data_IF_684924069260
#
_entry.id   IF_684924069260
#
_cell.length_a   1.000
_cell.length_b   1.000
_cell.length_c   1.000
_cell.angle_alpha   90.00
_cell.angle_beta   90.00
_cell.angle_gamma   90.00
#
_symmetry.space_group_name_H-M   'P 1'
#
loop_
_entity.id
_entity.type
_entity.pdbx_description
1 polymer ?
#
# COMPACT_ATOMS: atom_id res chain seq x y z
N UNK A 1 -70.65 -13.35 13.38
CA UNK A 1 -69.78 -14.66 13.24
C UNK A 1 -69.04 -14.84 11.92
N UNK A 2 -67.83 -14.96 11.74
CA UNK A 2 -66.99 -14.98 10.41
C UNK A 2 -66.99 -14.21 9.30
N UNK A 3 -66.23 -13.75 8.91
CA UNK A 3 -64.25 -13.91 8.78
C UNK A 3 -64.38 -13.77 6.85
N UNK A 4 -62.75 -13.41 6.69
CA UNK A 4 -62.21 -13.88 5.61
C UNK A 4 -62.32 -12.51 4.51
N UNK A 5 -61.42 -11.53 4.38
CA UNK A 5 -60.20 -11.63 3.21
C UNK A 5 -60.76 -11.30 1.50
N UNK A 6 -60.70 -9.93 1.47
CA UNK A 6 -60.48 -9.41 0.33
C UNK A 6 -59.62 -8.76 -0.25
N UNK A 7 -58.58 -9.84 -0.72
CA UNK A 7 -57.47 -9.01 -0.98
C UNK A 7 -56.83 -9.14 -3.16
N UNK A 8 -56.55 -8.31 -3.62
CA UNK A 8 -56.49 -7.80 -4.90
C UNK A 8 -55.93 -8.50 -6.16
N UNK A 9 -56.12 -8.64 -7.23
CA UNK A 9 -55.83 -9.29 -8.39
C UNK A 9 -54.55 -9.07 -8.55
N UNK A 10 -53.75 -10.19 -9.49
CA UNK A 10 -52.21 -10.37 -10.20
C UNK A 10 -52.20 -10.86 -11.46
N UNK A 11 -51.83 -10.72 -12.22
CA UNK A 11 -51.81 -11.22 -13.54
C UNK A 11 -51.04 -12.09 -13.49
N UNK A 12 -51.40 -13.24 -14.01
CA UNK A 12 -50.31 -14.28 -15.03
C UNK A 12 -50.13 -13.93 -16.18
N UNK A 13 -49.07 -13.57 -16.55
CA UNK A 13 -48.49 -13.80 -17.82
C UNK A 13 -47.32 -14.53 -18.17
N UNK A 14 -47.89 -15.74 -19.22
CA UNK A 14 -47.68 -16.29 -19.46
C UNK A 14 -46.17 -16.00 -20.70
N UNK A 15 -44.84 -16.19 -20.30
CA UNK A 15 -44.27 -15.88 -21.42
C UNK A 15 -43.95 -17.30 -22.14
N UNK A 16 -44.09 -17.06 -23.48
CA UNK A 16 -43.64 -18.44 -24.19
C UNK A 16 -42.25 -18.83 -24.30
N UNK A 17 -41.74 -19.24 -23.79
CA UNK A 17 -39.89 -19.60 -23.74
C UNK A 17 -39.84 -19.99 -25.46
N UNK A 18 -39.06 -18.98 -25.84
CA UNK A 18 -38.58 -19.35 -27.36
C UNK A 18 -37.27 -20.07 -27.56
N UNK A 19 -37.36 -21.54 -28.06
CA UNK A 19 -36.13 -22.11 -27.97
C UNK A 19 -35.26 -22.00 -29.18
N UNK A 20 -34.56 -20.72 -29.18
CA UNK A 20 -33.61 -20.80 -30.43
C UNK A 20 -31.82 -21.80 -30.00
N UNK A 21 -31.92 -22.29 -30.41
CA UNK A 21 -30.90 -23.73 -30.78
C UNK A 21 -29.92 -23.12 -31.10
N UNK A 22 -29.07 -22.68 -30.69
CA UNK A 22 -27.83 -21.82 -31.45
C UNK A 22 -26.72 -23.09 -31.44
N UNK A 23 -26.72 -23.68 -32.74
CA UNK A 23 -25.84 -24.46 -32.85
C UNK A 23 -24.43 -24.07 -32.98
N UNK A 24 -23.40 -24.17 -32.08
CA UNK A 24 -21.89 -23.65 -32.12
C UNK A 24 -21.40 -24.86 -32.63
N UNK A 25 -21.07 -25.06 -33.82
CA UNK A 25 -19.81 -26.28 -34.25
C UNK A 25 -18.98 -25.31 -34.63
N UNK A 26 -18.17 -25.70 -33.29
CA UNK A 26 -16.67 -25.46 -32.96
C UNK A 26 -15.95 -26.24 -33.95
N UNK A 27 -15.38 -25.72 -34.96
CA UNK A 27 -14.21 -26.04 -35.61
C UNK A 27 -12.66 -26.10 -35.33
N UNK A 28 -12.60 -26.83 -34.35
CA UNK A 28 -10.66 -26.70 -34.23
C UNK A 28 -10.12 -27.21 -35.45
N UNK A 29 -9.72 -25.74 -35.50
CA UNK A 29 -7.90 -25.26 -36.19
C UNK A 29 -7.42 -24.23 -35.98
N UNK A 30 -6.42 -24.24 -35.46
CA UNK A 30 -5.87 -23.03 -35.65
C UNK A 30 -5.03 -22.22 -34.31
N UNK A 31 -4.43 -23.26 -33.49
CA UNK A 31 -3.30 -23.18 -32.44
C UNK A 31 -1.66 -22.46 -32.79
N UNK A 32 -1.76 -21.77 -33.55
CA UNK A 32 -0.37 -21.25 -34.53
C UNK A 32 -0.70 -19.69 -34.16
N UNK A 33 -2.09 -19.22 -34.51
CA UNK A 33 -1.86 -17.57 -34.75
C UNK A 33 -2.13 -16.54 -32.71
N UNK A 34 -2.36 -17.22 -31.69
CA UNK A 34 -2.28 -16.68 -29.90
C UNK A 34 -0.84 -16.60 -29.94
N UNK A 35 -0.15 -17.75 -30.34
CA UNK A 35 1.58 -17.68 -29.93
C UNK A 35 2.39 -16.36 -30.72
N UNK A 36 1.85 -16.24 -31.95
CA UNK A 36 2.41 -14.83 -32.48
C UNK A 36 1.47 -13.72 -31.88
N UNK A 37 0.29 -13.64 -31.86
CA UNK A 37 -0.51 -12.16 -30.77
C UNK A 37 0.23 -12.53 -29.57
N UNK A 38 0.67 -13.09 -28.56
CA UNK A 38 1.08 -13.29 -27.83
C UNK A 38 2.40 -12.67 -27.40
N UNK A 39 3.62 -13.08 -28.53
CA UNK A 39 4.64 -12.25 -29.04
C UNK A 39 4.95 -11.01 -28.68
N UNK A 40 4.10 -10.32 -30.20
CA UNK A 40 3.33 -8.90 -29.48
C UNK A 40 3.17 -8.20 -28.84
N UNK A 41 2.66 -8.68 -28.17
CA UNK A 41 1.82 -8.16 -26.61
C UNK A 41 3.37 -8.25 -25.83
N UNK A 42 4.35 -9.40 -25.78
CA UNK A 42 5.16 -9.65 -24.98
C UNK A 42 6.03 -8.05 -25.70
N UNK A 43 6.60 -8.29 -26.93
CA UNK A 43 7.27 -7.13 -26.98
C UNK A 43 6.46 -5.83 -26.76
N UNK A 44 5.11 -4.90 -26.85
CA UNK A 44 4.83 -4.15 -26.52
C UNK A 44 4.19 -3.99 -25.28
N UNK A 45 4.68 -4.75 -23.96
CA UNK A 45 5.31 -4.55 -23.13
C UNK A 45 6.44 -4.40 -22.38
N UNK A 46 7.31 -4.12 -22.91
CA UNK A 46 8.90 -4.66 -23.31
C UNK A 46 9.06 -3.10 -23.27
N UNK A 47 8.38 -2.43 -24.18
CA UNK A 47 8.57 -1.45 -24.75
C UNK A 47 8.08 -0.39 -23.76
N UNK A 48 6.92 -0.58 -23.60
CA UNK A 48 6.13 0.36 -22.48
C UNK A 48 7.15 0.35 -21.31
N UNK A 49 7.37 -1.27 -20.58
CA UNK A 49 8.61 -0.83 -19.18
C UNK A 49 9.34 -0.21 -19.45
N UNK A 50 10.05 -0.22 -20.46
CA UNK A 50 11.29 0.73 -21.31
C UNK A 50 10.91 1.78 -20.89
N UNK A 51 9.88 2.81 -21.60
CA UNK A 51 9.18 4.00 -21.41
C UNK A 51 9.02 4.39 -20.49
N UNK A 52 8.15 3.89 -19.35
CA UNK A 52 8.11 3.71 -18.37
C UNK A 52 9.30 4.47 -17.28
N UNK A 53 10.13 3.45 -17.56
CA UNK A 53 11.53 3.26 -16.65
C UNK A 53 11.97 4.59 -17.07
N UNK A 54 12.07 5.25 -18.44
CA UNK A 54 12.34 6.81 -18.63
C UNK A 54 11.92 8.25 -18.20
N UNK A 55 10.47 7.80 -18.27
CA UNK A 55 9.57 8.61 -17.53
C UNK A 55 9.80 9.20 -15.79
N UNK A 56 10.05 7.73 -15.18
CA UNK A 56 10.57 7.92 -13.82
C UNK A 56 11.91 8.38 -13.38
N UNK A 57 13.01 8.27 -14.78
CA UNK A 57 14.09 8.90 -14.62
C UNK A 57 14.14 10.79 -14.33
N UNK A 58 13.21 11.15 -15.81
CA UNK A 58 12.64 12.35 -15.98
C UNK A 58 12.44 12.80 -14.84
N UNK A 59 11.38 12.62 -13.85
CA UNK A 59 10.67 12.86 -12.95
C UNK A 59 11.26 13.32 -11.85
N UNK A 60 12.21 12.03 -11.25
CA UNK A 60 13.45 12.36 -10.46
C UNK A 60 14.35 13.58 -10.81
N UNK A 61 14.68 13.54 -11.83
CA UNK A 61 15.45 14.36 -12.17
C UNK A 61 14.56 15.79 -12.25
N UNK A 62 13.52 15.97 -12.12
CA UNK A 62 12.42 17.28 -12.40
C UNK A 62 12.42 17.46 -10.76
N UNK A 63 11.94 16.69 -9.88
CA UNK A 63 12.12 16.65 -8.28
C UNK A 63 13.34 17.17 -7.72
N UNK A 64 14.68 16.59 -8.34
CA UNK A 64 15.38 17.52 -7.41
C UNK A 64 16.06 19.04 -8.07
N UNK A 65 15.47 18.96 -9.05
CA UNK A 65 15.59 20.22 -9.52
C UNK A 65 14.67 21.32 -8.59
N UNK A 66 13.35 20.76 -8.70
CA UNK A 66 12.66 21.29 -8.03
C UNK A 66 12.73 21.51 -6.64
N UNK A 67 13.66 21.17 -5.56
CA UNK A 67 14.60 21.13 -4.52
C UNK A 67 15.36 22.23 -4.79
N UNK A 68 16.44 21.84 -5.37
CA UNK A 68 17.58 22.80 -5.57
C UNK A 68 16.90 24.66 -5.84
N UNK A 69 15.95 24.47 -6.51
CA UNK A 69 15.15 25.53 -6.79
C UNK A 69 14.54 26.72 -5.27
N UNK A 70 13.85 25.35 -5.08
CA UNK A 70 12.85 26.10 -3.36
C UNK A 70 14.10 26.47 -2.68
N UNK A 71 15.28 25.95 -2.47
CA UNK A 71 16.41 25.81 -1.62
C UNK A 71 16.70 27.67 -1.56
N UNK A 72 17.44 27.71 -3.14
CA UNK A 72 17.69 28.82 -3.72
C UNK A 72 16.32 29.83 -3.46
N UNK A 73 15.45 29.67 -3.53
CA UNK A 73 14.34 30.30 -3.48
C UNK A 73 14.01 31.15 -1.99
N UNK A 74 14.70 29.95 -0.78
CA UNK A 74 14.24 29.56 0.12
C UNK A 74 15.57 31.39 0.62
N UNK A 75 16.55 30.80 -0.11
CA UNK A 75 17.56 31.52 0.08
C UNK A 75 17.90 32.74 -0.03
N UNK A 76 17.44 33.33 -1.52
CA UNK A 76 16.84 34.79 -1.59
C UNK A 76 15.87 35.41 -1.02
N UNK A 77 14.84 34.51 -0.52
CA UNK A 77 13.73 35.20 0.51
C UNK A 77 14.61 35.67 1.73
N UNK A 78 15.13 34.87 2.41
CA UNK A 78 15.76 34.66 3.53
C UNK A 78 16.60 36.44 3.30
N UNK A 79 17.45 36.25 2.70
CA UNK A 79 19.00 37.18 2.25
C UNK A 79 18.00 38.31 1.87
N UNK A 80 16.84 38.40 1.72
CA UNK A 80 15.83 39.94 1.23
C UNK A 80 15.04 40.45 2.58
N UNK A 81 14.93 39.41 3.53
CA UNK A 81 14.04 39.36 5.14
C UNK A 81 15.19 40.12 5.72
N UNK A 82 16.70 39.89 5.90
CA UNK A 82 17.49 40.17 6.54
C UNK A 82 17.94 41.83 5.91
N UNK A 83 17.64 41.46 4.87
CA UNK A 83 18.25 43.41 4.48
C UNK A 83 17.21 44.15 4.49
N UNK A 84 15.77 43.78 4.97
CA UNK A 84 14.61 44.44 5.43
C UNK A 84 15.13 44.77 6.63
N UNK A 85 14.84 43.67 7.49
CA UNK A 85 15.15 43.82 9.12
C UNK A 85 16.27 44.54 9.72
N UNK A 86 18.27 44.09 8.84
CA UNK A 86 18.71 45.50 9.11
C UNK A 86 18.03 46.78 8.40
N UNK A 87 16.83 47.12 7.62
CA UNK A 87 16.50 48.46 7.46
C UNK A 87 15.82 49.12 8.14
N UNK A 88 16.52 49.47 9.12
CA UNK A 88 15.89 50.70 10.39
C UNK A 88 15.07 50.30 11.58
N UNK A 89 15.93 50.39 12.51
CA UNK A 89 15.28 51.33 13.65
C UNK A 89 16.43 52.31 13.93
N UNK A 90 16.05 53.33 13.32
CA UNK A 90 16.64 55.12 13.23
C UNK A 90 15.73 55.98 12.62
N UNK A 91 15.39 57.49 13.39
CA UNK A 91 14.78 58.42 12.91
C UNK A 91 13.62 58.37 11.50
N UNK A 92 12.87 59.22 11.89
CA UNK A 92 11.85 59.66 11.31
C UNK A 92 12.44 61.33 10.78
N UNK A 93 12.37 60.98 9.14
CA UNK A 93 11.80 62.50 8.74
C UNK A 93 11.59 62.87 7.56
N UNK A 94 10.68 63.76 6.91
CA UNK A 94 10.28 64.31 5.77
C UNK A 94 11.14 64.40 4.48
N UNK A 95 11.23 64.26 3.61
CA UNK A 95 11.36 65.01 2.15
C UNK A 95 11.07 64.32 0.87
N UNK A 96 10.51 65.42 -0.09
CA UNK A 96 10.16 65.06 -1.48
C UNK A 96 11.31 65.14 -2.61
N UNK A 97 10.83 64.50 -4.12
CA UNK A 97 11.70 63.83 -4.82
C UNK A 97 12.58 64.69 -5.52
N UNK A 98 13.53 64.48 -6.06
CA UNK A 98 14.39 64.96 -7.38
C UNK A 98 15.62 64.06 -6.78
N UNK A 99 16.03 63.28 -8.32
CA UNK A 99 15.42 63.44 -9.99
C UNK A 99 17.08 63.72 -11.15
N UNK A 100 16.85 62.37 -11.40
CA UNK A 100 18.07 62.03 -12.49
C UNK A 100 19.72 61.51 -11.87
N UNK A 101 20.38 61.22 -12.28
CA UNK A 101 20.40 60.30 -14.26
C UNK A 101 20.97 59.24 -13.67
N UNK A 102 20.81 58.60 -15.14
CA UNK A 102 21.71 56.92 -15.36
C UNK A 102 22.78 57.67 -16.84
N UNK A 103 23.49 57.18 -17.59
CA UNK A 103 23.99 55.90 -16.74
C UNK A 103 25.67 55.64 -16.82
N UNK A 104 26.39 54.77 -17.72
CA UNK A 104 26.51 53.31 -17.74
C UNK A 104 27.60 52.46 -17.68
N UNK A 105 27.48 51.47 -18.09
CA UNK A 105 28.41 50.26 -18.72
C UNK A 105 29.82 50.76 -19.01
N UNK A 106 30.46 49.66 -18.53
CA UNK A 106 32.31 49.79 -19.41
C UNK A 106 32.76 48.29 -19.01
N UNK A 107 33.17 47.97 -19.49
CA UNK A 107 34.28 46.79 -19.86
C UNK A 107 35.04 46.68 -21.32
N UNK A 108 36.03 46.27 -21.27
CA UNK A 108 37.19 44.98 -20.49
C UNK A 108 38.68 45.77 -20.54
N UNK A 109 39.80 45.45 -19.64
CA UNK A 109 41.01 45.36 -20.38
C UNK A 109 41.78 44.74 -19.07
N UNK A 110 42.27 43.88 -18.78
CA UNK A 110 43.31 42.90 -19.09
C UNK A 110 44.70 42.95 -19.05
N UNK A 111 45.29 42.39 -18.20
CA UNK A 111 46.78 42.03 -18.10
C UNK A 111 46.96 40.57 -17.52
N UNK A 112 47.55 39.84 -18.75
CA UNK A 112 48.32 38.59 -17.70
C UNK A 112 49.16 38.27 -17.78
N UNK A 113 50.00 37.17 -16.49
CA UNK A 113 51.48 36.66 -16.56
C UNK A 113 51.12 35.87 -15.65
N UNK A 114 51.43 34.61 -16.21
CA UNK A 114 51.65 32.88 -15.13
C UNK A 114 52.85 32.88 -15.00
N UNK A 115 52.64 32.17 -13.66
CA UNK A 115 53.84 31.17 -13.19
C UNK A 115 53.27 30.01 -12.34
N UNK A 116 53.52 28.78 -12.50
CA UNK A 116 53.40 27.38 -11.88
C UNK A 116 54.64 26.68 -12.00
N UNK A 117 55.30 25.62 -10.75
CA UNK A 117 53.89 25.08 -9.87
C UNK A 117 54.59 24.19 -8.90
N UNK A 118 53.40 23.27 -8.36
CA UNK A 118 53.96 22.21 -7.49
C UNK A 118 55.04 22.34 -5.97
N UNK A 119 54.98 20.83 -4.90
CA UNK A 119 54.01 20.09 -4.61
C UNK A 119 53.73 19.64 -2.59
N UNK A 120 52.82 19.22 -2.69
CA UNK A 120 52.62 17.61 -1.26
C UNK A 120 52.12 19.01 0.03
N UNK A 121 51.48 17.78 0.25
CA UNK A 121 51.25 16.79 1.41
C UNK A 121 50.43 16.04 1.83
N UNK A 122 50.44 15.07 2.44
CA UNK A 122 49.05 14.34 3.04
C UNK A 122 49.75 14.03 4.38
N UNK A 123 48.74 13.76 5.49
CA UNK A 123 48.68 13.20 7.15
C UNK A 123 47.70 12.77 7.31
N UNK A 124 47.15 11.04 7.05
CA UNK A 124 47.22 10.31 7.88
C UNK A 124 46.72 10.39 9.44
N UNK A 125 45.97 9.73 10.12
CA UNK A 125 45.39 9.44 11.48
C UNK A 125 45.91 8.25 11.86
N UNK A 126 46.39 8.15 13.10
CA UNK A 126 46.47 6.71 14.01
C UNK A 126 45.97 5.77 14.68
N UNK A 127 45.66 4.91 15.24
CA UNK A 127 44.34 4.88 16.10
C UNK A 127 45.01 4.08 17.53
N UNK A 128 44.47 4.30 18.63
CA UNK A 128 44.67 3.65 19.74
C UNK A 128 43.55 3.28 19.96
N UNK A 129 43.40 1.79 20.42
CA UNK A 129 43.64 0.79 21.98
C UNK A 129 41.95 1.43 23.21
N UNK A 130 41.21 0.77 23.11
CA UNK A 130 40.69 -0.18 23.33
C UNK A 130 41.23 -1.20 24.94
N UNK A 131 40.15 -1.26 25.53
CA UNK A 131 39.77 -1.65 26.98
C UNK A 131 38.27 -2.56 27.30
N UNK A 132 38.95 -3.24 28.00
CA UNK A 132 37.16 -4.21 28.41
C UNK A 132 37.16 -5.07 29.21
N UNK A 133 36.42 -4.32 30.27
CA UNK A 133 35.96 -5.33 31.59
C UNK A 133 34.76 -4.12 32.65
N UNK A 134 33.32 -4.77 33.25
CA UNK A 134 33.37 -6.15 33.46
C UNK A 134 32.11 -6.34 33.46
N UNK A 135 31.17 -7.08 33.42
CA UNK A 135 30.12 -7.49 34.02
C UNK A 135 29.50 -6.47 35.53
N UNK A 136 28.40 -6.07 35.08
CA UNK A 136 27.39 -6.92 36.62
C UNK A 136 25.78 -6.95 35.98
N UNK A 137 25.06 -7.78 36.80
CA UNK A 137 23.67 -8.05 36.69
C UNK A 137 23.06 -7.94 37.61
N UNK A 138 21.86 -6.58 37.16
CA UNK A 138 20.40 -7.35 37.72
C UNK A 138 19.05 -7.03 37.21
N UNK A 139 18.46 -8.08 37.60
CA UNK A 139 16.96 -8.42 36.53
C UNK A 139 16.14 -6.84 37.23
N UNK A 140 15.17 -6.29 36.54
CA UNK A 140 13.92 -5.58 36.33
C UNK A 140 13.69 -4.89 34.97
N UNK A 141 12.59 -5.36 34.76
CA UNK A 141 11.53 -5.72 34.63
C UNK A 141 10.41 -4.97 33.74
N UNK A 142 9.68 -6.04 33.07
CA UNK A 142 8.02 -5.69 32.18
C UNK A 142 8.82 -5.07 30.86
N UNK A 143 8.78 -5.27 29.42
CA UNK A 143 7.46 -6.47 29.25
C UNK A 143 6.25 -5.30 28.33
N UNK A 144 6.54 -5.59 27.01
CA UNK A 144 5.42 -5.18 26.18
C UNK A 144 6.02 -5.28 24.21
N UNK A 145 5.98 -6.31 24.58
CA UNK A 145 6.21 -7.06 22.84
C UNK A 145 4.49 -8.40 23.23
N UNK A 146 3.70 -7.57 23.29
CA UNK A 146 2.62 -8.65 22.45
C UNK A 146 2.34 -8.64 21.66
N UNK A 147 1.27 -9.90 20.74
CA UNK A 147 0.80 -9.88 19.32
C UNK A 147 1.19 -10.19 18.32
N UNK A 148 2.49 -11.54 18.67
CA UNK A 148 3.10 -12.06 17.62
C UNK A 148 3.20 -13.30 17.38
N UNK A 149 3.12 -14.01 18.72
CA UNK A 149 3.89 -15.25 18.69
C UNK A 149 2.54 -16.38 19.59
N UNK A 150 1.79 -15.81 20.35
CA UNK A 150 0.64 -16.52 21.28
C UNK A 150 -0.52 -16.98 20.83
N UNK A 151 -0.72 -16.78 19.64
CA UNK A 151 -1.97 -17.74 18.90
C UNK A 151 -1.93 -19.29 18.61
N UNK A 152 -0.44 -19.53 18.97
CA UNK A 152 0.00 -21.31 18.61
C UNK A 152 0.21 -22.07 19.56
N UNK A 153 -0.03 -21.74 20.73
CA UNK A 153 0.66 -22.42 21.85
C UNK A 153 -0.66 -22.09 22.95
N UNK A 154 -1.80 -22.94 22.93
CA UNK A 154 -2.71 -23.91 23.98
C UNK A 154 -4.25 -23.72 22.99
N UNK A 155 -4.94 -25.23 23.49
CA UNK A 155 -4.20 -26.75 23.93
C UNK A 155 -4.70 -27.71 22.92
N UNK A 156 -3.52 -28.39 22.77
CA UNK A 156 -3.93 -29.62 22.43
C UNK A 156 -4.41 -31.03 23.57
N UNK A 157 -5.15 -30.85 23.73
CA UNK A 157 -5.22 -31.92 24.68
C UNK A 157 -4.63 -32.89 24.24
N UNK A 158 -4.33 -34.14 25.23
CA UNK A 158 -3.80 -35.43 25.35
C UNK A 158 -5.12 -36.02 25.33
N UNK A 159 -5.45 -36.21 24.82
CA UNK A 159 -5.90 -38.15 23.74
C UNK A 159 -5.97 -38.16 22.29
N UNK A 160 -5.68 -39.68 22.41
CA UNK A 160 -5.47 -40.48 21.42
C UNK A 160 -4.05 -39.91 20.26
N UNK A 161 -2.79 -39.86 21.54
CA UNK A 161 -1.90 -40.46 20.93
C UNK A 161 -1.27 -42.27 21.16
N UNK A 162 -2.31 -42.87 20.17
CA UNK A 162 -2.33 -44.23 19.65
C UNK A 162 -2.39 -44.52 18.53
N UNK A 163 -1.40 -45.19 17.58
CA UNK A 163 -1.71 -45.97 16.04
C UNK A 163 -1.62 -45.15 15.11
N UNK A 164 -0.24 -44.40 15.25
CA UNK A 164 0.44 -44.14 13.78
C UNK A 164 1.46 -45.27 13.44
N UNK A 165 0.91 -46.41 13.10
CA UNK A 165 1.63 -47.63 12.62
C UNK A 165 2.14 -46.91 11.04
N UNK A 166 3.38 -46.36 11.41
CA UNK A 166 4.28 -46.15 9.91
C UNK A 166 4.08 -48.19 9.48
N UNK A 167 3.55 -48.69 8.98
CA UNK A 167 3.82 -50.37 8.78
C UNK A 167 4.25 -50.28 6.84
N UNK A 168 4.83 -51.17 6.52
CA UNK A 168 5.39 -51.22 5.16
C UNK A 168 3.87 -51.53 4.28
N UNK A 169 3.97 -50.67 3.08
CA UNK A 169 2.51 -50.87 2.80
C UNK A 169 1.68 -51.98 2.44
N UNK A 170 0.76 -52.75 2.93
CA UNK A 170 0.75 -54.03 2.82
C UNK A 170 -1.08 -53.78 1.51
N UNK A 171 0.07 -54.30 0.18
CA UNK A 171 -0.15 -54.53 -0.76
C UNK A 171 0.86 -55.20 -1.65
N UNK A 172 0.28 -56.25 -2.55
CA UNK A 172 0.88 -56.85 -3.20
C UNK A 172 1.35 -56.01 -4.69
N UNK A 173 3.16 -56.32 -4.32
CA UNK A 173 4.00 -55.19 -5.77
C UNK A 173 3.46 -55.61 -6.80
N UNK A 174 2.50 -54.33 -7.49
CA UNK A 174 1.70 -54.90 -8.59
C UNK A 174 0.07 -54.46 -8.53
N UNK A 175 -0.33 -54.60 -7.07
CA UNK A 175 -2.05 -54.05 -6.96
C UNK A 175 -2.13 -52.46 -6.71
N UNK A 176 -1.62 -51.79 -7.95
CA UNK A 176 -2.82 -50.59 -8.09
C UNK A 176 -3.75 -50.65 -8.53
N UNK A 177 -5.49 -50.49 -7.60
CA UNK A 177 -6.64 -50.45 -8.34
C UNK A 177 -6.09 -49.64 -9.71
N UNK A 178 -7.12 -50.50 -10.32
CA UNK A 178 -6.93 -49.50 -11.99
C UNK A 178 -7.51 -48.45 -11.73
N UNK A 179 -6.47 -47.61 -12.56
CA UNK A 179 -6.33 -46.17 -12.70
C UNK A 179 -7.61 -45.72 -12.94
N UNK A 180 -8.15 -44.99 -12.55
CA UNK A 180 -9.58 -44.50 -12.81
C UNK A 180 -8.14 -43.09 -13.66
N UNK A 181 -8.91 -42.52 -14.83
CA UNK A 181 -8.12 -41.78 -15.42
C UNK A 181 -8.54 -40.51 -14.59
N UNK A 182 -6.88 -39.80 -14.50
CA UNK A 182 -7.02 -38.77 -14.03
C UNK A 182 -7.79 -37.79 -14.24
N UNK A 183 -8.52 -37.30 -13.63
CA UNK A 183 -9.77 -36.33 -13.71
C UNK A 183 -8.80 -34.96 -13.67
N UNK A 184 -8.68 -34.61 -15.06
CA UNK A 184 -7.87 -33.05 -15.69
C UNK A 184 -9.25 -32.26 -15.56
N UNK A 185 -10.31 -32.23 -15.31
CA UNK A 185 -11.14 -31.34 -15.10
C UNK A 185 -11.20 -30.20 -13.53
N UNK A 186 -10.64 -29.43 -13.79
CA UNK A 186 -10.16 -28.71 -12.56
C UNK A 186 -11.93 -28.01 -12.07
N UNK A 187 -12.44 -28.78 -11.27
CA UNK A 187 -13.14 -27.95 -10.45
C UNK A 187 -13.24 -27.04 -9.44
N UNK A 188 -13.22 -25.67 -9.77
CA UNK A 188 -12.66 -24.50 -8.78
C UNK A 188 -13.17 -24.64 -7.65
N UNK A 189 -14.66 -25.37 -7.99
CA UNK A 189 -15.51 -25.39 -6.49
C UNK A 189 -15.17 -26.52 -5.64
N UNK A 190 -15.12 -27.46 -6.45
CA UNK A 190 -14.69 -29.00 -5.99
C UNK A 190 -13.63 -29.45 -4.49
N UNK A 191 -12.86 -28.40 -4.29
CA UNK A 191 -11.80 -28.76 -3.46
C UNK A 191 -12.27 -27.40 -2.05
N UNK A 192 -12.84 -28.02 -1.15
CA UNK A 192 -12.80 -27.45 0.31
C UNK A 192 -11.26 -26.29 0.49
N UNK A 193 -11.47 -24.98 0.18
CA UNK A 193 -10.53 -24.32 0.76
C UNK A 193 -10.31 -24.34 2.39
N UNK A 194 -8.92 -24.84 2.66
CA UNK A 194 -9.03 -24.86 4.19
C UNK A 194 -8.26 -23.85 4.80
N UNK A 195 -8.47 -23.65 6.32
CA UNK A 195 -7.70 -22.73 7.25
C UNK A 195 -6.10 -22.47 6.93
N UNK A 196 -5.02 -23.46 5.87
CA UNK A 196 -4.02 -23.96 5.34
C UNK A 196 -4.15 -22.79 4.40
N UNK A 197 -4.99 -22.80 3.24
CA UNK A 197 -4.77 -22.13 1.89
C UNK A 197 -5.14 -20.62 2.39
N UNK A 198 -5.92 -20.30 3.60
CA UNK A 198 -6.27 -18.94 3.82
C UNK A 198 -4.78 -18.39 4.45
N UNK A 199 -4.13 -18.75 5.52
CA UNK A 199 -3.12 -18.28 5.73
C UNK A 199 -1.85 -18.41 4.95
N UNK A 200 -1.82 -19.47 3.85
CA UNK A 200 -0.69 -19.24 2.98
C UNK A 200 -1.10 -18.04 1.93
N UNK A 201 -2.22 -17.63 1.30
CA UNK A 201 -2.71 -16.49 0.76
C UNK A 201 -2.73 -15.52 1.48
N UNK A 202 -3.05 -15.22 2.67
CA UNK A 202 -2.48 -14.20 3.59
C UNK A 202 -1.30 -13.50 3.55
N UNK A 203 0.01 -14.77 4.19
CA UNK A 203 0.90 -14.83 4.19
C UNK A 203 1.87 -14.12 3.03
N UNK A 204 1.67 -14.83 1.57
CA UNK A 204 1.85 -14.22 0.29
C UNK A 204 1.68 -12.63 -0.08
N UNK A 205 0.29 -12.19 0.48
CA UNK A 205 0.20 -10.73 0.40
C UNK A 205 1.31 -9.45 1.05
N UNK A 206 1.28 -10.10 2.32
CA UNK A 206 1.87 -9.57 3.27
C UNK A 206 3.54 -9.56 2.81
N UNK A 207 4.18 -10.54 2.95
CA UNK A 207 5.56 -10.77 2.46
C UNK A 207 5.24 -9.84 0.78
N UNK A 208 4.72 -9.45 0.47
CA UNK A 208 4.79 -8.41 -0.86
C UNK A 208 4.86 -7.42 -0.40
N UNK A 209 3.65 -6.72 0.62
CA UNK A 209 3.88 -5.65 1.23
C UNK A 209 4.82 -5.09 1.52
N UNK A 210 5.69 -6.11 2.56
CA UNK A 210 7.10 -6.08 3.34
C UNK A 210 8.08 -5.50 1.87
N UNK A 211 7.96 -5.78 0.69
CA UNK A 211 8.74 -6.01 0.05
C UNK A 211 8.88 -4.92 -1.67
N UNK A 212 7.10 -4.40 -1.18
CA UNK A 212 6.65 -2.81 -1.93
C UNK A 212 6.31 -3.52 -3.42
N UNK A 213 5.87 -4.75 -3.49
CA UNK A 213 5.03 -5.48 -4.39
C UNK A 213 3.99 -5.49 -4.09
N UNK A 214 3.12 -4.15 -4.01
CA UNK A 214 1.74 -3.53 -4.20
C UNK A 214 0.98 -4.25 -5.12
N UNK A 215 1.61 -4.83 -6.17
CA UNK A 215 0.82 -4.70 -7.54
C UNK A 215 0.64 -6.28 -6.97
N UNK A 216 1.13 -7.35 -6.83
CA UNK A 216 0.91 -8.57 -6.53
C UNK A 216 0.78 -8.74 -5.01
N UNK A 217 0.62 -7.99 -3.91
CA UNK A 217 0.36 -8.16 -2.67
C UNK A 217 -1.34 -7.86 -3.04
N UNK A 218 -1.70 -6.87 -3.90
CA UNK A 218 -3.39 -6.64 -3.86
C UNK A 218 -4.10 -7.35 -4.68
N UNK A 219 -3.77 -8.30 -5.54
CA UNK A 219 -4.12 -9.77 -6.24
C UNK A 219 -4.29 -10.28 -5.12
N UNK A 220 -3.11 -10.67 -4.19
CA UNK A 220 -2.77 -11.67 -2.81
C UNK A 220 -4.29 -11.33 -1.90
N UNK A 221 -4.73 -10.39 -1.32
CA UNK A 221 -5.79 -9.45 -0.52
C UNK A 221 -7.03 -9.98 -1.18
N UNK A 222 -7.27 -9.48 -2.56
CA UNK A 222 -8.68 -9.68 -3.23
C UNK A 222 -8.91 -11.03 -3.19
N UNK A 223 -7.98 -11.64 -3.53
CA UNK A 223 -8.47 -13.61 -3.69
C UNK A 223 -8.74 -13.86 -2.34
N UNK A 224 -7.76 -13.71 -1.27
CA UNK A 224 -8.00 -13.64 0.11
C UNK A 224 -9.82 -13.05 0.43
N UNK A 225 -9.91 -11.96 0.67
CA UNK A 225 -11.77 -11.40 0.61
C UNK A 225 -12.58 -12.03 -0.13
N UNK A 226 -12.11 -12.69 -1.26
CA UNK A 226 -13.37 -13.15 -2.22
C UNK A 226 -13.07 -14.78 -1.68
N UNK A 227 -12.50 -15.15 -1.53
CA UNK A 227 -12.82 -16.87 -1.16
C UNK A 227 -12.66 -17.15 0.36
N UNK A 228 -12.41 -16.15 1.28
CA UNK A 228 -12.51 -16.06 2.85
C UNK A 228 -13.14 -15.11 3.61
N UNK A 229 -14.10 -14.60 3.28
CA UNK A 229 -14.84 -13.56 3.71
C UNK A 229 -14.98 -13.61 5.25
N UNK A 230 -15.33 -14.62 5.71
CA UNK A 230 -15.68 -15.41 7.29
C UNK A 230 -14.17 -15.61 8.03
N UNK A 231 -13.43 -15.68 7.48
CA UNK A 231 -11.87 -16.20 7.86
C UNK A 231 -11.60 -14.71 9.27
N UNK A 232 -11.11 -15.06 10.22
CA UNK A 232 -10.85 -14.60 11.26
C UNK A 232 -9.62 -13.39 10.63
N UNK A 233 -9.05 -13.50 9.72
CA UNK A 233 -7.88 -12.76 9.07
C UNK A 233 -8.48 -11.58 7.77
N UNK A 234 -9.80 -11.59 7.90
CA UNK A 234 -10.24 -11.43 6.57
C UNK A 234 -10.79 -9.61 7.35
N UNK A 235 -10.72 -8.65 7.94
CA UNK A 235 -10.70 -7.48 8.32
C UNK A 235 -9.15 -7.02 8.55
N UNK A 236 -8.28 -7.96 8.62
CA UNK A 236 -6.96 -7.65 8.44
C UNK A 236 -6.51 -7.48 7.12
N UNK A 237 -7.07 -8.45 6.11
CA UNK A 237 -6.48 -8.37 4.94
C UNK A 237 -7.10 -7.53 4.19
N UNK A 238 -8.27 -6.64 4.42
CA UNK A 238 -8.82 -6.24 3.91
C UNK A 238 -8.20 -4.72 4.37
N UNK A 239 -7.78 -4.29 5.42
CA UNK A 239 -6.70 -3.52 5.74
C UNK A 239 -5.81 -3.28 4.88
N UNK A 240 -4.94 -4.65 4.82
CA UNK A 240 -3.76 -4.44 3.80
C UNK A 240 -4.00 -3.91 2.69
N UNK A 241 -5.12 -4.53 1.71
CA UNK A 241 -5.59 -4.27 0.38
C UNK A 241 -5.61 -2.49 0.52
N UNK A 242 -6.58 -2.34 1.48
CA UNK A 242 -6.88 -0.67 0.98
C UNK A 242 -5.56 0.12 1.67
N UNK A 243 -4.59 -0.60 2.72
CA UNK A 243 -3.12 0.26 2.36
C UNK A 243 -2.29 0.06 1.20
N UNK A 244 -2.70 -0.93 0.55
CA UNK A 244 -2.01 -1.64 -0.73
C UNK A 244 -2.57 -0.59 -1.78
N UNK A 245 -3.59 -0.13 -2.00
CA UNK A 245 -4.32 0.96 -3.15
C UNK A 245 -3.57 2.43 -2.78
N UNK A 246 -3.72 2.46 -1.73
CA UNK A 246 -3.14 4.00 -0.96
C UNK A 246 -1.71 4.01 -1.47
N UNK A 247 -1.09 2.54 -1.13
CA UNK A 247 0.24 3.09 -1.41
C UNK A 247 0.55 3.01 -3.14
N UNK A 248 -0.82 2.14 -4.10
CA UNK A 248 -0.73 2.74 -5.57
C UNK A 248 -1.11 3.78 -5.82
N UNK A 249 -1.66 4.50 -5.26
CA UNK A 249 -2.64 5.65 -5.13
C UNK A 249 -3.95 5.74 -5.79
N UNK A 250 -4.17 4.32 -5.81
CA UNK A 250 -5.78 3.79 -5.98
C UNK A 250 -6.77 4.31 -5.27
N UNK A 251 -6.95 5.31 -5.08
CA UNK A 251 -7.45 6.31 -3.82
C UNK A 251 -8.91 5.94 -3.86
N UNK A 252 -9.89 6.45 -4.70
CA UNK A 252 -10.96 5.97 -5.06
C UNK A 252 -11.52 4.56 -4.28
N UNK A 253 -10.73 3.34 -5.54
CA UNK A 253 -11.26 1.73 -5.26
C UNK A 253 -10.80 1.18 -3.43
N UNK A 254 -9.44 2.36 -3.35
CA UNK A 254 -9.16 2.12 -1.62
C UNK A 254 -10.54 2.53 -0.86
N UNK A 255 -11.27 3.42 -1.42
CA UNK A 255 -12.00 4.42 -0.32
C UNK A 255 -13.52 3.09 -0.20
N UNK A 256 -13.64 2.33 -1.46
CA UNK A 256 -14.72 1.23 -1.31
C UNK A 256 -14.05 -0.02 -1.36
N UNK A 257 -13.52 -0.28 -0.91
CA UNK A 257 -12.61 -1.61 -0.14
C UNK A 257 -12.81 -1.43 1.35
N UNK A 258 -12.59 -0.22 1.81
CA UNK A 258 -12.07 0.20 3.55
C UNK A 258 -13.72 0.66 3.67
N UNK A 259 -14.49 1.53 2.83
CA UNK A 259 -15.95 1.29 3.16
C UNK A 259 -16.49 -0.50 3.44
N UNK A 260 -16.39 -0.88 2.43
CA UNK A 260 -17.29 -2.25 2.46
C UNK A 260 -16.32 -3.15 3.66
N UNK A 261 -15.55 -3.03 3.64
CA UNK A 261 -14.91 -3.68 5.07
C UNK A 261 -15.09 -3.31 6.44
N UNK A 262 -15.25 -1.74 6.56
CA UNK A 262 -15.80 -1.22 7.60
C UNK A 262 -17.22 -1.37 8.44
N UNK A 263 -18.11 -1.55 6.83
CA UNK A 263 -19.36 -1.95 7.01
C UNK A 263 -19.41 -3.90 7.12
N UNK A 264 -18.67 -4.47 6.58
CA UNK A 264 -18.76 -5.92 7.08
C UNK A 264 -17.85 -6.23 8.04
N UNK A 265 -16.88 -5.40 8.73
CA UNK A 265 -15.95 -5.98 9.93
C UNK A 265 -16.98 -5.09 11.13
N UNK A 266 -17.84 -4.47 11.20
CA UNK A 266 -17.62 -3.36 12.08
C UNK A 266 -17.57 -3.38 13.70
N UNK A 267 -17.25 -4.80 14.40
CA UNK A 267 -16.53 -4.71 15.41
C UNK A 267 -15.72 -5.45 15.59
N UNK A 268 -14.63 -5.86 14.24
CA UNK A 268 -13.36 -5.83 14.80
C UNK A 268 -12.41 -5.12 15.34
N UNK A 269 -11.86 -5.56 15.78
CA UNK A 269 -10.42 -5.17 16.29
C UNK A 269 -9.80 -3.71 15.15
N UNK A 270 -9.82 -4.24 14.08
CA UNK A 270 -9.36 -3.26 12.82
C UNK A 270 -10.37 -2.32 12.11
N UNK A 271 -11.52 -2.08 12.77
CA UNK A 271 -12.54 -1.20 12.34
C UNK A 271 -12.08 0.46 12.32
N UNK A 272 -11.41 0.08 13.65
CA UNK A 272 -10.87 2.27 14.12
C UNK A 272 -10.07 2.01 12.97
N UNK A 273 -8.86 1.10 12.66
CA UNK A 273 -8.06 1.14 11.14
C UNK A 273 -8.53 1.74 10.04
N UNK A 274 -9.46 0.47 9.76
CA UNK A 274 -10.30 0.79 8.53
C UNK A 274 -10.80 1.85 8.10
N UNK A 275 -11.57 2.78 9.21
CA UNK A 275 -12.18 3.79 9.08
C UNK A 275 -11.44 5.07 9.19
N UNK A 276 -9.90 4.95 9.87
CA UNK A 276 -9.02 5.57 9.87
C UNK A 276 -8.36 6.21 8.26
N UNK A 277 -7.85 4.62 7.54
CA UNK A 277 -7.74 4.36 6.07
C UNK A 277 -8.42 4.83 5.40
N UNK A 278 -9.90 4.78 5.54
CA UNK A 278 -10.86 5.51 4.53
C UNK A 278 -10.70 6.85 4.64
N UNK A 279 -10.71 7.67 5.68
CA UNK A 279 -10.11 9.09 5.72
C UNK A 279 -9.16 9.45 4.29
N UNK A 280 -8.17 8.62 4.75
CA UNK A 280 -6.53 9.04 4.17
C UNK A 280 -6.94 8.73 2.47
N UNK A 281 -7.71 7.66 2.29
CA UNK A 281 -8.24 7.20 0.81
C UNK A 281 -8.78 8.18 0.30
N UNK A 282 -10.07 9.02 1.10
CA UNK A 282 -11.14 10.30 0.78
C UNK A 282 -10.08 11.04 0.02
N UNK A 283 -9.34 11.71 1.24
CA UNK A 283 -8.61 12.64 1.28
C UNK A 283 -7.41 12.45 -0.52
N UNK A 284 -7.17 11.29 -0.97
CA UNK A 284 -6.35 10.85 -1.82
C UNK A 284 -7.04 11.10 -3.09
N UNK A 285 -8.43 10.45 -2.71
CA UNK A 285 -9.63 10.87 -4.15
C UNK A 285 -10.04 12.08 -4.32
N UNK A 286 -9.34 13.38 -3.34
CA UNK A 286 -9.86 14.48 -3.24
C UNK A 286 -11.21 15.01 -2.70
N UNK A 287 -11.98 14.35 -1.78
CA UNK A 287 -13.35 14.15 -1.36
C UNK A 287 -12.93 15.23 0.30
N UNK A 288 -12.27 15.24 0.20
CA UNK A 288 -11.70 16.74 1.32
C UNK A 288 -12.81 16.80 2.21
N UNK A 289 -14.18 17.23 2.22
CA UNK A 289 -14.95 17.58 2.58
C UNK A 289 -15.42 16.11 3.96
N UNK A 290 -15.80 15.26 2.88
CA UNK A 290 -16.03 13.85 3.26
C UNK A 290 -14.72 13.08 4.18
N UNK A 291 -13.64 13.47 3.48
CA UNK A 291 -12.24 12.99 4.42
C UNK A 291 -12.11 13.86 6.05
N UNK A 292 -12.48 14.88 5.81
CA UNK A 292 -12.33 15.23 7.44
C UNK A 292 -13.61 15.15 7.84
N UNK A 293 -14.60 14.87 7.63
CA UNK A 293 -15.59 14.17 8.35
C UNK A 293 -15.37 12.83 9.20
N UNK A 294 -15.13 12.44 7.68
CA UNK A 294 -14.63 10.47 8.51
C UNK A 294 -13.26 10.24 9.32
N UNK A 295 -12.35 11.35 9.15
CA UNK A 295 -11.37 11.22 10.40
C UNK A 295 -12.17 11.83 12.02
N UNK A 296 -12.95 12.81 11.73
CA UNK A 296 -13.75 13.30 13.16
C UNK A 296 -14.88 11.99 13.99
N UNK A 297 -15.45 11.21 12.71
CA UNK A 297 -16.15 10.05 13.30
C UNK A 297 -14.82 9.11 13.91
N UNK A 298 -13.69 8.69 13.18
CA UNK A 298 -13.11 7.82 14.29
C UNK A 298 -12.90 8.13 15.49
N UNK A 299 -12.51 9.48 15.91
CA UNK A 299 -11.94 10.16 17.02
C UNK A 299 -13.43 9.64 17.88
N UNK A 300 -14.82 10.60 17.63
CA UNK A 300 -16.37 10.37 17.98
C UNK A 300 -16.54 9.17 18.11
N UNK A 301 -16.10 7.85 17.29
CA UNK A 301 -16.86 6.45 17.54
C UNK A 301 -15.66 5.63 18.43
N UNK A 302 -14.15 5.73 18.23
CA UNK A 302 -13.33 5.05 18.86
C UNK A 302 -12.41 5.84 19.89
N UNK A 303 -13.02 6.57 21.31
CA UNK A 303 -12.74 7.19 22.08
C UNK A 303 -11.53 6.87 22.82
N UNK A 304 -11.84 5.71 23.17
CA UNK A 304 -10.92 4.36 23.95
C UNK A 304 -9.84 3.77 23.04
N UNK A 305 -9.43 4.04 22.06
CA UNK A 305 -8.17 4.20 21.14
C UNK A 305 -7.07 4.56 21.65
N UNK A 306 -6.03 3.76 21.56
CA UNK A 306 -4.56 4.16 22.11
C UNK A 306 -4.57 5.94 21.65
N UNK A 307 -3.56 6.30 23.09
CA UNK A 307 -2.68 7.97 22.63
C UNK A 307 -2.42 7.72 21.37
N UNK A 308 -1.46 7.25 20.96
CA UNK A 308 -0.84 7.19 19.71
C UNK A 308 -1.60 6.55 18.59
N UNK A 309 -2.66 6.04 18.63
CA UNK A 309 -3.66 6.09 17.09
C UNK A 309 -4.06 6.93 17.22
N UNK A 310 -5.19 8.06 18.56
CA UNK A 310 -5.38 9.47 18.27
C UNK A 310 -4.59 10.35 17.86
N UNK A 311 -3.54 10.16 18.26
CA UNK A 311 -2.34 11.55 17.94
C UNK A 311 -2.38 11.50 16.21
N UNK A 312 -2.03 10.21 15.83
CA UNK A 312 -2.06 9.89 14.50
C UNK A 312 -3.15 10.33 13.62
N UNK A 313 -4.54 10.09 14.18
CA UNK A 313 -5.80 10.73 13.52
C UNK A 313 -5.70 12.33 13.41
N UNK A 314 -5.37 12.84 14.37
CA UNK A 314 -4.95 14.32 14.80
C UNK A 314 -4.34 15.08 13.81
N UNK A 315 -3.24 14.18 13.70
CA UNK A 315 -1.84 14.69 12.61
C UNK A 315 -2.49 14.68 11.25
N UNK A 316 -3.67 13.64 10.51
CA UNK A 316 -3.61 13.25 9.66
C UNK A 316 -4.77 14.44 9.23
N UNK A 317 -5.40 14.72 9.86
CA UNK A 317 -6.56 15.90 9.97
C UNK A 317 -5.89 17.16 9.83
N UNK A 318 -4.83 17.30 10.56
CA UNK A 318 -4.12 18.61 10.32
C UNK A 318 -3.31 18.43 8.73
N UNK A 319 -2.72 17.28 8.63
CA UNK A 319 -2.25 17.57 7.00
C UNK A 319 -2.65 17.67 6.29
N UNK A 320 -4.56 17.08 6.45
CA UNK A 320 -5.62 17.20 5.23
C UNK A 320 -5.81 18.76 5.08
N UNK A 321 -5.93 19.70 6.04
CA UNK A 321 -6.28 21.19 6.04
C UNK A 321 -7.46 21.05 6.70
N UNK A 322 -8.05 20.28 7.94
CA UNK A 322 -8.89 19.85 8.47
C UNK A 322 -8.72 20.59 10.20
#
# INVERSE_FOLDING_TARGET
>A
MTLAGRWRQGAVIAATAGLLTFSMTVAGQGQGNDLAAMQVRLDQLEEQVRLNSGQIEGLQFQLTQLQSLLERTQEDNEYRFQQLEGGSLGETDAATPSGGETPAERLPQENQSQTEPAPSDQTVIDPLVGDSDIMDGSEIGGEDNLYASDVFAQEQTEQDADDVVLGPPEGELGSTPPSEPLDLSFDPDAIPLEDGDANAQYQAGYDAVVRGEYAFAENQFRQFIESFPDHQQAPDATYWLGETLIQRAAYGEAAEVLLDGFESYPTSTRAPDLLFNLGIALHGAGEFDTACRTYGEVLRRYPESTGAFRDRVIAEQARAGC
#
